data_IF_161446683801
#
_entry.id   IF_161446683801
#
_cell.length_a   1.000
_cell.length_b   1.000
_cell.length_c   1.000
_cell.angle_alpha   90.00
_cell.angle_beta   90.00
_cell.angle_gamma   90.00
#
_symmetry.space_group_name_H-M   'P 1'
#
loop_
_entity.id
_entity.type
_entity.pdbx_description
1 polymer ?
#
# COMPACT_ATOMS: atom_id res chain seq x y z
N UNK A 1 -2.00 4.31 30.76
CA UNK A 1 -0.80 3.60 30.27
C UNK A 1 0.04 3.29 31.65
N UNK A 2 1.51 2.72 31.21
CA UNK A 2 2.33 2.32 32.74
C UNK A 2 3.59 2.90 32.66
N UNK A 3 4.14 3.18 33.75
CA UNK A 3 5.65 4.02 33.29
C UNK A 3 6.21 2.35 33.23
N UNK A 4 7.60 2.12 32.20
CA UNK A 4 8.43 1.74 31.96
C UNK A 4 9.87 1.82 32.97
N UNK A 5 10.06 0.81 33.68
CA UNK A 5 11.28 0.78 34.57
C UNK A 5 12.44 0.55 33.24
N UNK A 6 12.49 0.26 32.39
CA UNK A 6 13.43 0.36 31.49
C UNK A 6 13.93 1.33 30.65
N UNK A 7 13.02 2.03 30.25
CA UNK A 7 13.13 3.14 29.63
C UNK A 7 12.45 4.53 30.08
N UNK A 8 11.63 4.35 31.29
CA UNK A 8 10.96 5.55 32.31
C UNK A 8 10.30 6.64 31.48
N UNK A 9 9.79 6.09 30.46
CA UNK A 9 8.14 6.48 29.53
C UNK A 9 6.55 5.54 29.99
N UNK A 10 5.86 6.78 30.03
CA UNK A 10 4.51 6.28 30.28
C UNK A 10 4.54 5.81 28.75
N UNK A 11 3.63 3.90 28.96
CA UNK A 11 3.49 3.68 27.47
C UNK A 11 2.81 2.34 28.06
N UNK A 12 2.20 2.22 26.10
CA UNK A 12 1.36 1.26 26.57
C UNK A 12 2.33 -0.46 26.37
N UNK A 13 1.29 -1.29 26.92
CA UNK A 13 1.81 -3.14 27.19
C UNK A 13 1.50 -3.68 25.91
N UNK A 14 2.70 -4.54 25.14
CA UNK A 14 2.06 -5.50 23.87
C UNK A 14 1.41 -6.66 24.83
N UNK A 15 1.14 -7.98 23.53
CA UNK A 15 0.11 -9.19 24.45
C UNK A 15 0.64 -9.82 24.74
N UNK A 16 2.35 -9.08 25.19
CA UNK A 16 3.40 -10.18 25.95
C UNK A 16 3.68 -9.54 26.89
N UNK A 17 2.70 -8.66 27.75
CA UNK A 17 3.40 -7.37 28.65
C UNK A 17 4.76 -6.81 28.87
N UNK A 18 5.09 -6.75 27.23
CA UNK A 18 6.27 -6.02 27.17
C UNK A 18 6.03 -4.42 26.70
N UNK A 19 7.03 -3.33 27.33
CA UNK A 19 7.13 -2.24 26.66
C UNK A 19 7.21 -1.99 25.42
N UNK A 20 5.92 -1.56 24.82
CA UNK A 20 5.56 -0.86 23.30
C UNK A 20 7.05 -0.25 22.77
N UNK A 21 7.37 0.95 23.69
CA UNK A 21 8.77 1.56 23.49
C UNK A 21 9.96 1.52 23.32
N UNK A 22 10.24 0.02 24.44
CA UNK A 22 11.57 -0.43 24.37
C UNK A 22 11.44 -1.90 23.19
N UNK A 23 10.68 -2.00 23.29
CA UNK A 23 10.32 -2.85 21.49
C UNK A 23 10.91 -2.56 20.41
N UNK A 24 10.40 -1.25 20.12
CA UNK A 24 10.28 -0.37 19.17
C UNK A 24 11.56 0.50 19.39
N UNK A 25 12.45 0.72 19.91
CA UNK A 25 13.59 0.76 20.32
C UNK A 25 14.88 0.11 19.70
N UNK A 26 14.09 -0.88 20.49
CA UNK A 26 15.03 -2.19 20.44
C UNK A 26 14.90 -3.08 18.69
N UNK A 27 14.03 -2.88 18.07
CA UNK A 27 13.38 -3.44 16.79
C UNK A 27 14.22 -2.52 15.83
N UNK A 28 14.20 -1.01 15.87
CA UNK A 28 14.96 -0.24 15.22
C UNK A 28 16.25 0.06 15.40
N UNK A 29 16.93 -0.53 16.54
CA UNK A 29 18.13 -0.71 16.27
C UNK A 29 18.89 -2.02 15.76
N UNK A 30 18.00 -2.64 16.00
CA UNK A 30 18.35 -4.63 15.13
C UNK A 30 17.91 -4.15 13.97
N UNK A 31 17.27 -3.26 13.16
CA UNK A 31 16.68 -3.20 11.70
C UNK A 31 18.63 -2.27 11.06
N UNK A 32 18.47 -1.34 11.84
CA UNK A 32 19.57 -0.25 11.44
C UNK A 32 20.91 -1.36 11.24
N UNK A 33 21.44 -2.16 12.56
CA UNK A 33 22.70 -2.77 12.42
C UNK A 33 22.58 -4.17 11.32
N UNK A 34 21.52 -4.61 10.81
CA UNK A 34 21.31 -5.45 10.00
C UNK A 34 20.68 -5.52 8.92
N UNK A 35 20.55 -3.93 8.25
CA UNK A 35 19.52 -3.78 7.27
C UNK A 35 20.37 -3.87 5.71
N UNK A 36 21.10 -4.22 5.82
CA UNK A 36 21.97 -4.83 4.67
C UNK A 36 21.65 -6.05 4.38
N UNK A 37 21.55 -7.07 5.36
CA UNK A 37 21.61 -8.28 5.50
C UNK A 37 20.26 -8.55 5.17
N UNK A 38 19.63 -8.03 6.19
CA UNK A 38 17.90 -8.04 5.62
C UNK A 38 17.72 -8.11 4.49
N UNK A 39 17.88 -6.28 3.82
CA UNK A 39 17.62 -6.50 2.89
C UNK A 39 18.18 -7.70 0.95
N UNK A 40 19.50 -7.97 1.42
CA UNK A 40 19.76 -9.27 0.50
C UNK A 40 19.14 -10.35 0.82
N UNK A 41 18.93 -10.70 1.82
CA UNK A 41 18.15 -12.16 2.18
C UNK A 41 16.15 -11.70 1.64
N UNK A 42 16.01 -10.49 1.78
CA UNK A 42 14.41 -10.31 0.69
C UNK A 42 14.53 -10.03 -0.49
N UNK A 43 15.46 -10.24 -1.25
CA UNK A 43 15.92 -9.87 -2.31
C UNK A 43 15.94 -11.40 -2.81
N UNK A 44 16.94 -11.90 -2.36
CA UNK A 44 16.99 -13.52 -2.88
C UNK A 44 15.60 -14.14 -2.42
N UNK A 45 14.60 -14.14 -1.62
CA UNK A 45 13.96 -14.67 -1.44
C UNK A 45 12.71 -14.23 -2.34
N UNK A 46 12.63 -12.57 -2.85
CA UNK A 46 11.87 -12.41 -4.35
C UNK A 46 12.34 -12.88 -5.48
N UNK A 47 13.63 -13.44 -5.86
CA UNK A 47 14.09 -14.27 -6.80
C UNK A 47 13.71 -15.71 -7.12
N UNK A 48 13.56 -16.29 -5.93
CA UNK A 48 13.50 -17.40 -5.51
C UNK A 48 12.44 -18.00 -6.28
N UNK A 49 12.17 -19.30 -6.67
CA UNK A 49 10.97 -19.79 -7.15
C UNK A 49 9.68 -19.35 -6.48
N UNK A 50 9.75 -19.73 -4.77
CA UNK A 50 8.79 -19.47 -4.22
C UNK A 50 8.04 -17.92 -3.77
N UNK A 51 9.29 -17.20 -3.93
CA UNK A 51 9.12 -15.49 -3.81
C UNK A 51 8.32 -15.08 -5.78
N UNK A 52 8.65 -15.77 -6.73
CA UNK A 52 8.53 -15.51 -7.83
C UNK A 52 6.99 -15.57 -8.08
N UNK A 53 6.44 -16.92 -7.56
CA UNK A 53 4.96 -17.58 -7.40
C UNK A 53 4.34 -17.14 -6.88
N UNK A 54 4.56 -16.75 -5.56
CA UNK A 54 3.49 -15.89 -4.84
C UNK A 54 3.54 -14.23 -5.51
N UNK A 55 4.12 -13.80 -6.12
CA UNK A 55 4.27 -11.98 -6.31
C UNK A 55 3.53 -12.43 -8.46
N UNK A 56 3.32 -14.01 -8.84
CA UNK A 56 2.57 -14.17 -9.77
C UNK A 56 1.45 -14.45 -9.63
N UNK A 57 0.52 -15.14 -8.67
CA UNK A 57 -0.55 -15.15 -7.67
C UNK A 57 -1.48 -14.22 -7.64
N UNK A 58 -0.08 -12.72 -6.53
CA UNK A 58 -0.61 -11.68 -6.80
C UNK A 58 -1.39 -10.68 -7.74
N UNK A 59 0.00 -10.98 -8.95
CA UNK A 59 -0.76 -10.16 -10.06
C UNK A 59 -1.92 -10.75 -10.84
N UNK A 60 -1.76 -12.17 -10.80
CA UNK A 60 -2.99 -12.61 -11.46
C UNK A 60 -4.43 -12.33 -10.74
N UNK A 61 -4.46 -12.37 -9.32
CA UNK A 61 -5.55 -11.89 -8.76
C UNK A 61 -6.09 -10.86 -8.81
N UNK A 62 -4.97 -9.81 -8.85
CA UNK A 62 -5.23 -7.78 -9.42
C UNK A 62 -6.03 -8.07 -10.62
N UNK A 63 -5.35 -8.64 -11.44
CA UNK A 63 -5.67 -8.96 -12.83
C UNK A 63 -7.22 -9.07 -13.25
N UNK A 64 -7.92 -10.30 -12.30
CA UNK A 64 -8.80 -10.99 -12.14
C UNK A 64 -9.88 -9.55 -11.85
N UNK A 65 -9.43 -9.04 -10.40
CA UNK A 65 -10.74 -8.32 -9.74
C UNK A 65 -10.87 -7.35 -10.84
N UNK A 66 -9.77 -6.47 -11.08
CA UNK A 66 -10.15 -5.44 -12.30
C UNK A 66 -11.01 -5.77 -13.56
N UNK A 67 -10.07 -6.58 -14.12
CA UNK A 67 -11.50 -7.79 -15.06
C UNK A 67 -13.12 -7.88 -14.71
N UNK A 68 -13.29 -8.52 -13.43
CA UNK A 68 -14.33 -8.55 -13.09
C UNK A 68 -15.01 -7.21 -12.29
N UNK A 69 -13.88 -6.18 -12.27
CA UNK A 69 -14.91 -4.80 -12.00
C UNK A 69 -15.25 -4.05 -13.36
N UNK A 70 -14.46 -4.63 -14.42
CA UNK A 70 -14.76 -3.36 -15.62
C UNK A 70 -16.03 -4.59 -16.44
N UNK A 71 -17.30 -3.32 -16.02
CA UNK A 71 -18.43 -3.73 -16.82
C UNK A 71 -18.26 -3.24 -18.16
N UNK A 72 -19.48 -4.33 -19.06
CA UNK A 72 -19.25 -3.96 -20.45
C UNK A 72 -19.75 -2.85 -21.09
N UNK A 73 -20.56 -1.59 -20.27
CA UNK A 73 -20.40 -0.26 -20.77
C UNK A 73 -19.78 0.38 -19.83
N UNK A 74 -18.63 0.23 -19.39
CA UNK A 74 -17.51 0.65 -18.55
C UNK A 74 -16.64 1.60 -20.03
N UNK A 75 -16.59 2.78 -19.91
CA UNK A 75 -15.60 3.52 -21.69
C UNK A 75 -14.66 3.67 -21.40
N UNK A 76 -13.40 3.03 -22.32
CA UNK A 76 -12.27 2.93 -21.58
C UNK A 76 -11.36 4.14 -22.40
N UNK A 77 -12.44 5.05 -23.12
CA UNK A 77 -11.25 6.49 -23.58
C UNK A 77 -11.92 7.34 -22.69
N UNK A 78 -12.69 7.25 -21.34
CA UNK A 78 -13.08 8.12 -20.33
C UNK A 78 -12.13 7.80 -19.47
N UNK A 79 -11.77 6.67 -18.92
CA UNK A 79 -10.49 5.91 -18.03
C UNK A 79 -9.53 6.62 -18.19
N UNK A 80 -9.14 6.55 -20.07
CA UNK A 80 -7.90 6.75 -20.26
C UNK A 80 -7.60 8.44 -20.22
N UNK A 81 -8.74 9.12 -20.53
CA UNK A 81 -8.13 10.48 -19.78
C UNK A 81 -7.96 11.45 -18.68
N UNK A 82 -8.45 10.05 -17.21
CA UNK A 82 -7.67 10.68 -15.95
C UNK A 82 -6.33 9.77 -16.06
N UNK A 83 -5.79 9.16 -16.33
CA UNK A 83 -4.60 9.04 -16.89
C UNK A 83 -3.69 9.98 -17.53
N UNK A 84 -4.02 10.56 -18.57
CA UNK A 84 -3.90 11.89 -19.19
C UNK A 84 -3.74 12.86 -18.12
N UNK A 85 -5.03 13.09 -17.67
CA UNK A 85 -5.22 14.20 -16.56
C UNK A 85 -3.84 14.26 -15.52
N UNK A 86 -3.71 12.88 -15.02
CA UNK A 86 -2.57 12.41 -13.76
C UNK A 86 -1.57 12.95 -14.41
N UNK A 87 -1.01 13.07 -15.61
CA UNK A 87 0.23 12.97 -15.95
C UNK A 87 0.41 15.01 -16.58
N UNK A 88 -1.23 15.51 -16.70
CA UNK A 88 -1.09 17.05 -17.43
C UNK A 88 -0.74 17.96 -15.79
N UNK A 89 -1.09 17.05 -14.45
CA UNK A 89 -1.27 17.46 -12.99
C UNK A 89 0.68 17.24 -12.71
N UNK A 90 1.09 16.26 -12.98
CA UNK A 90 2.46 15.66 -12.83
C UNK A 90 3.49 17.35 -13.84
N UNK A 91 3.06 17.04 -15.05
CA UNK A 91 3.74 18.14 -15.56
C UNK A 91 4.04 19.14 -15.35
N UNK A 92 2.36 19.77 -14.64
CA UNK A 92 2.38 21.33 -13.92
C UNK A 92 2.92 21.79 -13.04
N UNK A 93 2.58 20.66 -11.93
CA UNK A 93 3.21 20.64 -10.82
C UNK A 93 4.37 20.41 -10.07
N UNK A 94 5.47 19.40 -11.09
CA UNK A 94 6.14 18.86 -11.33
C UNK A 94 6.38 17.69 -10.16
N UNK A 95 5.48 17.43 -9.15
CA UNK A 95 4.61 16.47 -8.27
C UNK A 95 4.36 15.35 -9.18
N UNK A 96 4.63 14.44 -8.72
CA UNK A 96 3.89 12.63 -9.08
C UNK A 96 2.89 12.95 -9.20
N UNK A 97 1.39 12.14 -9.95
CA UNK A 97 -0.31 11.76 -9.94
C UNK A 97 -0.26 10.69 -10.17
N UNK A 98 -1.19 9.91 -9.00
CA UNK A 98 -1.95 8.55 -9.31
C UNK A 98 -3.39 9.35 -9.38
N UNK A 99 -3.93 7.78 -10.58
CA UNK A 99 -4.99 7.40 -10.67
C UNK A 99 -5.45 6.58 -9.57
N UNK A 100 -6.50 6.69 -8.54
CA UNK A 100 -7.11 6.10 -7.42
C UNK A 100 -8.30 5.66 -7.55
N UNK A 101 -9.01 5.02 -7.46
CA UNK A 101 -10.25 4.32 -7.17
C UNK A 101 -11.16 5.31 -5.93
N UNK A 102 -11.97 6.07 -6.28
CA UNK A 102 -13.09 6.18 -4.96
C UNK A 102 -13.41 5.83 -4.23
N UNK A 103 -13.95 4.35 -4.52
CA UNK A 103 -14.72 3.02 -4.02
C UNK A 103 -13.55 2.30 -4.18
N UNK A 104 -13.04 1.23 -3.43
CA UNK A 104 -11.48 0.52 -3.53
C UNK A 104 -12.79 -0.91 -4.20
N UNK A 105 -11.67 -1.36 -5.66
CA UNK A 105 -12.35 -2.59 -6.06
C UNK A 105 -12.14 -3.64 -5.66
N UNK A 106 -11.24 -3.74 -4.27
CA UNK A 106 -11.27 -5.15 -3.30
C UNK A 106 -11.29 -4.98 -1.79
N UNK A 107 -12.37 -3.86 -1.46
CA UNK A 107 -12.79 -3.27 -0.40
C UNK A 107 -12.96 -4.72 0.88
N UNK A 108 -12.95 -4.43 1.84
CA UNK A 108 -13.73 -5.41 2.78
C UNK A 108 -15.40 -5.67 2.58
N UNK A 109 -16.07 -4.22 3.16
CA UNK A 109 -17.63 -4.50 2.95
C UNK A 109 -18.03 -4.05 1.54
N UNK A 110 -17.48 -3.48 0.89
CA UNK A 110 -17.54 -3.13 -0.62
C UNK A 110 -17.01 -3.13 -1.74
N UNK A 111 -17.37 -3.14 -2.74
CA UNK A 111 -16.52 -3.18 -3.91
C UNK A 111 -16.51 -2.29 -4.99
N UNK A 112 -15.88 -1.51 -5.54
CA UNK A 112 -15.79 -0.36 -6.60
C UNK A 112 -15.92 -0.91 -7.76
N UNK A 113 -16.79 -0.41 -9.17
CA UNK A 113 -16.26 -0.73 -10.65
C UNK A 113 -14.87 0.20 -11.10
N UNK A 114 -14.43 -0.69 -11.73
CA UNK A 114 -13.43 0.09 -12.96
C UNK A 114 -13.65 1.11 -14.21
N UNK A 115 -14.79 2.31 -13.54
CA UNK A 115 -15.21 3.33 -14.72
C UNK A 115 -15.01 4.49 -14.05
N UNK A 116 -15.06 5.62 -15.18
CA UNK A 116 -14.75 6.58 -14.63
C UNK A 116 -15.01 7.52 -13.95
N UNK A 117 -16.59 7.01 -13.75
CA UNK A 117 -17.01 8.13 -12.11
C UNK A 117 -16.44 7.39 -10.88
N UNK A 118 -15.54 6.17 -11.04
CA UNK A 118 -15.20 5.58 -10.17
C UNK A 118 -13.10 5.94 -10.04
N UNK A 119 -13.23 6.48 -10.52
CA UNK A 119 -11.49 7.47 -10.83
C UNK A 119 -11.43 8.93 -9.66
N UNK A 120 -10.26 9.13 -9.64
CA UNK A 120 -9.83 10.35 -8.85
C UNK A 120 -8.42 10.41 -9.14
N UNK A 121 -7.98 11.75 -9.77
CA UNK A 121 -6.83 11.60 -9.57
C UNK A 121 -6.35 12.46 -8.17
N UNK A 122 -5.21 11.77 -7.76
CA UNK A 122 -4.36 12.64 -6.62
C UNK A 122 -2.80 12.59 -6.12
N UNK A 123 -2.20 13.20 -5.51
CA UNK A 123 -0.89 13.35 -5.08
C UNK A 123 -0.53 11.84 -4.79
N UNK A 124 0.62 11.62 -5.58
CA UNK A 124 1.29 10.24 -5.10
C UNK A 124 1.52 9.97 -3.52
N UNK A 125 1.65 10.87 -3.21
CA UNK A 125 1.82 11.30 -1.49
C UNK A 125 0.68 10.75 -0.69
N UNK A 126 -0.32 11.05 -1.53
CA UNK A 126 -1.77 10.93 -0.82
C UNK A 126 -2.31 9.43 -1.30
N UNK A 127 -2.01 8.78 -2.32
CA UNK A 127 -2.45 7.88 -2.38
C UNK A 127 -1.57 6.24 -1.51
N UNK A 128 -0.01 7.17 -1.48
CA UNK A 128 0.66 5.93 -0.67
C UNK A 128 0.16 6.26 0.56
N UNK A 129 -0.30 6.96 1.06
CA UNK A 129 -1.16 6.97 2.48
C UNK A 129 -2.02 6.56 2.74
N UNK A 130 -3.04 6.35 1.94
CA UNK A 130 -4.54 5.65 1.48
C UNK A 130 -4.12 4.51 1.65
N UNK A 131 -3.68 3.64 2.71
CA UNK A 131 -4.20 2.33 3.03
C UNK A 131 -5.33 1.91 2.89
N UNK A 132 -5.63 0.66 1.74
CA UNK A 132 -6.89 -0.09 1.73
C UNK A 132 -7.82 -0.18 2.93
N UNK A 133 -7.93 0.67 3.97
CA UNK A 133 -8.69 0.51 4.96
C UNK A 133 -10.04 1.32 4.61
N UNK A 134 -10.52 1.81 3.58
CA UNK A 134 -11.55 2.29 3.30
C UNK A 134 -12.40 1.32 3.08
N UNK A 135 -13.28 0.92 3.48
CA UNK A 135 -14.45 -0.27 3.72
C UNK A 135 -14.84 -1.44 3.28
#
# INVERSE_FOLDING_TARGET
MKMCNKCGVETARNKKGECVNCVKSYNKAYYEANKDNIKSVQKAYRQSPKGKAKRNASRAKRRATKLNANPSWSNEDHIKMWYEQAKHWEWLTGEPYHVDHVVPLQGKNVSGLHVAHNLEVIPARLDLAKSNIHC
#
